data_IF_421517635051
#
_entry.id   IF_421517635051
#
_cell.length_a   1.000
_cell.length_b   1.000
_cell.length_c   1.000
_cell.angle_alpha   90.00
_cell.angle_beta   90.00
_cell.angle_gamma   90.00
#
_symmetry.space_group_name_H-M   'P 1'
#
loop_
_entity.id
_entity.type
_entity.pdbx_description
1 polymer ?
#
# COMPACT_ATOMS: atom_id res chain seq x y z
N UNK A 1 -2.45 -34.85 -12.60
CA UNK A 1 -2.95 -33.47 -12.33
C UNK A 1 -3.67 -33.22 -13.69
N UNK A 2 -2.74 -32.94 -15.03
CA UNK A 2 -3.07 -32.54 -15.92
C UNK A 2 -4.39 -33.43 -16.86
N UNK A 3 -4.18 -34.86 -16.72
CA UNK A 3 -5.55 -36.05 -16.88
C UNK A 3 -6.36 -35.45 -16.63
N UNK A 4 -6.49 -34.85 -14.76
CA UNK A 4 -8.02 -34.42 -14.74
C UNK A 4 -8.19 -33.13 -15.21
N UNK A 5 -7.55 -32.15 -15.20
CA UNK A 5 -7.44 -30.95 -15.98
C UNK A 5 -7.70 -30.82 -17.45
N UNK A 6 -7.63 -31.89 -18.12
CA UNK A 6 -8.45 -32.16 -19.57
C UNK A 6 -9.64 -32.96 -19.05
N UNK A 7 -9.74 -33.57 -18.27
CA UNK A 7 -10.84 -34.28 -18.22
C UNK A 7 -12.30 -33.26 -17.71
N UNK A 8 -11.62 -31.81 -17.11
CA UNK A 8 -12.65 -31.27 -17.00
C UNK A 8 -12.64 -30.49 -17.80
N UNK A 9 -11.85 -30.11 -18.93
CA UNK A 9 -12.07 -29.24 -19.72
C UNK A 9 -13.05 -30.07 -21.25
N UNK A 10 -13.07 -31.00 -21.15
CA UNK A 10 -13.85 -32.16 -22.18
C UNK A 10 -15.13 -32.06 -21.20
N UNK A 11 -15.16 -31.72 -20.34
CA UNK A 11 -17.03 -31.73 -18.97
C UNK A 11 -17.55 -30.30 -19.86
N UNK A 12 -16.73 -29.36 -19.42
CA UNK A 12 -16.97 -28.00 -19.65
C UNK A 12 -17.10 -27.75 -20.98
N UNK A 13 -16.20 -28.39 -21.69
CA UNK A 13 -16.59 -28.44 -23.86
C UNK A 13 -18.41 -28.94 -23.60
N UNK A 14 -18.53 -30.34 -22.73
CA UNK A 14 -19.83 -30.38 -23.73
C UNK A 14 -20.87 -29.30 -23.77
N UNK A 15 -20.71 -28.04 -22.56
CA UNK A 15 -21.49 -27.53 -22.36
C UNK A 15 -21.30 -26.04 -22.82
N UNK A 16 -20.28 -25.94 -23.05
CA UNK A 16 -19.55 -24.19 -23.42
C UNK A 16 -18.27 -24.52 -24.25
N UNK A 17 -18.81 -24.42 -25.86
CA UNK A 17 -17.95 -24.84 -26.41
C UNK A 17 -17.27 -23.11 -26.92
N UNK A 18 -17.42 -22.29 -26.24
CA UNK A 18 -16.92 -20.94 -26.63
C UNK A 18 -16.02 -20.27 -25.57
N UNK A 19 -15.94 -20.19 -24.27
CA UNK A 19 -15.42 -19.30 -23.14
C UNK A 19 -13.85 -19.73 -23.23
N UNK A 20 -12.68 -18.78 -22.59
CA UNK A 20 -11.24 -19.63 -22.76
C UNK A 20 -11.40 -20.54 -21.40
N UNK A 21 -10.68 -21.24 -21.43
CA UNK A 21 -9.95 -22.24 -20.27
C UNK A 21 -8.85 -21.07 -19.54
N UNK A 22 -8.91 -20.78 -18.38
CA UNK A 22 -7.76 -20.46 -18.02
C UNK A 22 -7.05 -21.87 -17.09
N UNK A 23 -5.89 -22.50 -17.64
CA UNK A 23 -5.07 -23.36 -16.91
C UNK A 23 -4.30 -23.43 -15.59
N UNK A 24 -4.12 -23.63 -14.68
CA UNK A 24 -3.56 -22.98 -13.71
C UNK A 24 -2.83 -24.44 -13.07
N UNK A 25 -1.08 -24.51 -12.89
CA UNK A 25 0.11 -25.24 -12.38
C UNK A 25 -0.25 -25.81 -10.98
N UNK A 26 0.73 -26.30 -10.84
CA UNK A 26 0.56 -26.67 -9.00
C UNK A 26 1.94 -25.92 -8.45
N UNK A 27 2.12 -25.81 -7.09
CA UNK A 27 2.66 -24.55 -6.64
C UNK A 27 2.59 -23.09 -6.34
N UNK A 28 1.39 -22.96 -6.53
CA UNK A 28 1.15 -21.37 -6.74
C UNK A 28 1.04 -20.76 -7.94
N UNK A 29 0.34 -21.83 -8.91
CA UNK A 29 0.40 -22.12 -10.44
C UNK A 29 1.68 -21.52 -11.33
N UNK A 30 2.83 -21.72 -10.39
CA UNK A 30 3.66 -21.63 -11.01
C UNK A 30 4.61 -22.84 -11.48
N UNK A 31 4.23 -24.08 -11.42
CA UNK A 31 4.89 -25.61 -11.80
C UNK A 31 4.09 -26.58 -13.03
N UNK A 32 4.77 -26.16 -14.11
CA UNK A 32 3.65 -27.31 -15.36
C UNK A 32 4.82 -28.37 -15.59
N UNK A 33 5.51 -28.58 -14.76
CA UNK A 33 6.32 -29.86 -14.74
C UNK A 33 5.23 -30.78 -15.38
N UNK A 34 5.78 -31.89 -16.44
CA UNK A 34 5.20 -33.03 -17.14
C UNK A 34 3.69 -32.35 -17.94
N UNK A 35 3.38 -31.39 -18.39
CA UNK A 35 2.41 -31.14 -18.74
C UNK A 35 2.66 -31.64 -20.53
N UNK A 36 1.20 -31.90 -20.98
CA UNK A 36 1.35 -33.05 -22.04
C UNK A 36 0.92 -31.36 -22.90
N UNK A 37 0.99 -32.03 -24.44
CA UNK A 37 0.52 -30.92 -25.18
C UNK A 37 -0.99 -30.45 -24.82
N UNK A 38 -1.15 -29.22 -25.70
CA UNK A 38 -2.21 -28.54 -25.34
C UNK A 38 -3.56 -29.58 -26.01
N UNK A 39 -5.02 -29.46 -25.34
CA UNK A 39 -5.98 -30.42 -25.90
C UNK A 39 -7.18 -29.85 -25.59
N UNK A 40 -7.12 -28.80 -25.70
CA UNK A 40 -7.96 -27.52 -26.30
C UNK A 40 -6.79 -26.34 -27.25
N UNK A 41 -7.66 -25.20 -28.34
CA UNK A 41 -7.05 -24.27 -28.61
C UNK A 41 -7.56 -23.37 -28.14
N UNK A 42 -8.43 -23.08 -27.34
CA UNK A 42 -8.91 -21.44 -26.51
C UNK A 42 -8.37 -21.62 -24.80
N UNK A 43 -6.84 -22.22 -24.72
CA UNK A 43 -6.69 -21.84 -23.36
C UNK A 43 -5.08 -21.02 -23.26
N UNK A 44 -5.42 -20.97 -22.29
CA UNK A 44 -4.55 -19.24 -20.90
C UNK A 44 -3.79 -19.89 -19.76
N UNK A 45 -2.42 -19.74 -19.74
CA UNK A 45 -1.88 -20.32 -18.34
C UNK A 45 -1.83 -18.86 -17.13
N UNK A 46 -1.88 -19.76 -16.05
CA UNK A 46 -2.46 -19.30 -14.66
C UNK A 46 -1.38 -18.98 -14.36
N UNK A 47 -0.68 -17.98 -13.51
CA UNK A 47 0.51 -18.23 -12.46
C UNK A 47 0.43 -17.20 -11.43
N UNK A 48 0.93 -17.32 -10.64
CA UNK A 48 0.94 -16.34 -9.28
C UNK A 48 2.05 -15.28 -9.12
N UNK A 49 2.51 -14.60 -8.42
CA UNK A 49 3.69 -13.74 -8.23
C UNK A 49 3.01 -13.07 -6.82
N UNK A 50 4.59 -13.19 -5.75
CA UNK A 50 4.35 -12.90 -4.80
C UNK A 50 6.07 -11.93 -3.98
N UNK A 51 5.82 -10.99 -3.75
CA UNK A 51 6.86 -10.73 -2.56
C UNK A 51 8.28 -11.12 -3.09
N UNK A 52 8.70 -11.21 -4.78
CA UNK A 52 9.67 -10.86 -5.40
C UNK A 52 9.90 -9.97 -6.43
N UNK A 53 11.28 -9.29 -6.74
CA UNK A 53 11.37 -8.12 -7.73
C UNK A 53 10.14 -7.76 -8.68
N UNK A 54 10.42 -6.89 -9.20
CA UNK A 54 9.07 -6.68 -10.60
C UNK A 54 10.41 -6.52 -11.45
N UNK A 55 10.73 -7.43 -12.39
CA UNK A 55 11.63 -7.87 -13.44
C UNK A 55 11.18 -9.01 -14.45
N UNK A 56 11.79 -8.75 -15.14
CA UNK A 56 12.07 -9.36 -16.85
C UNK A 56 12.41 -11.23 -15.88
N UNK A 57 13.23 -10.86 -15.32
CA UNK A 57 14.02 -12.35 -14.59
C UNK A 57 12.86 -13.04 -13.41
N UNK A 58 12.23 -12.53 -12.74
CA UNK A 58 11.82 -13.16 -12.48
C UNK A 58 10.26 -13.97 -12.95
N UNK A 59 10.01 -12.69 -13.76
CA UNK A 59 8.84 -13.40 -14.89
C UNK A 59 8.93 -14.23 -16.01
N UNK A 60 10.45 -14.71 -16.30
CA UNK A 60 10.97 -15.70 -17.14
C UNK A 60 10.23 -17.04 -17.41
N UNK A 61 9.96 -17.40 -16.29
CA UNK A 61 9.27 -18.88 -16.94
C UNK A 61 7.80 -18.90 -17.17
N UNK A 62 7.32 -17.66 -16.74
CA UNK A 62 5.97 -17.83 -17.76
C UNK A 62 6.18 -16.84 -19.02
N UNK A 63 7.12 -15.96 -19.35
CA UNK A 63 7.27 -15.52 -20.34
C UNK A 63 7.94 -16.99 -21.70
N UNK A 64 8.64 -18.12 -20.90
CA UNK A 64 9.28 -19.22 -21.22
C UNK A 64 7.96 -20.24 -21.50
N UNK A 65 6.91 -20.23 -20.64
CA UNK A 65 5.61 -20.78 -21.56
C UNK A 65 4.60 -20.33 -22.02
N UNK A 66 4.68 -19.17 -22.37
CA UNK A 66 4.30 -18.45 -23.49
C UNK A 66 4.63 -18.73 -24.65
N UNK A 67 5.65 -18.79 -24.73
CA UNK A 67 6.51 -18.82 -26.41
C UNK A 67 6.79 -20.26 -26.68
N UNK A 68 6.92 -21.12 -25.19
CA UNK A 68 6.84 -22.75 -26.17
C UNK A 68 5.92 -23.06 -26.10
N UNK A 69 4.68 -22.62 -25.87
CA UNK A 69 3.24 -23.29 -25.68
C UNK A 69 2.37 -22.38 -27.10
N UNK A 70 2.90 -21.12 -27.16
CA UNK A 70 2.54 -20.17 -28.08
C UNK A 70 0.95 -19.99 -27.68
N UNK A 71 0.94 -20.12 -26.32
CA UNK A 71 -0.32 -19.36 -25.55
C UNK A 71 -0.35 -18.41 -24.55
N UNK A 72 -1.62 -17.63 -24.69
CA UNK A 72 -1.33 -16.45 -23.84
C UNK A 72 -1.03 -16.79 -21.89
N UNK A 73 -1.21 -16.02 -21.35
CA UNK A 73 -0.48 -15.96 -20.16
C UNK A 73 -0.94 -14.88 -19.10
N UNK A 74 -1.56 -15.37 -17.81
CA UNK A 74 -2.40 -14.69 -17.24
C UNK A 74 -2.02 -14.34 -15.44
N UNK A 75 -1.62 -13.50 -15.20
CA UNK A 75 -1.40 -13.10 -13.68
C UNK A 75 -2.57 -13.34 -12.82
N UNK A 76 -2.86 -14.70 -12.45
CA UNK A 76 -4.01 -15.62 -11.55
C UNK A 76 -4.12 -15.00 -10.23
N UNK A 77 -3.18 -14.40 -9.72
CA UNK A 77 -2.83 -14.15 -8.40
C UNK A 77 -1.90 -13.23 -7.86
N UNK A 78 -1.97 -11.87 -7.39
CA UNK A 78 -0.69 -11.39 -7.12
C UNK A 78 -1.60 -10.08 -5.74
N UNK A 79 -1.01 -9.74 -5.02
CA UNK A 79 -0.70 -8.32 -3.88
C UNK A 79 -0.08 -8.63 -2.87
N UNK A 80 -0.59 -8.14 -1.69
CA UNK A 80 -0.09 -8.66 -0.97
C UNK A 80 1.16 -7.40 -0.44
N UNK A 81 1.26 -6.51 -0.74
CA UNK A 81 2.35 -5.54 -0.48
C UNK A 81 2.48 -3.82 -1.68
N UNK A 82 3.35 -3.24 -1.11
CA UNK A 82 3.45 -1.42 -1.50
C UNK A 82 2.21 -1.24 -2.55
N UNK A 83 1.96 -0.12 -2.65
CA UNK A 83 1.72 0.96 -3.54
C UNK A 83 3.01 0.93 -4.81
N UNK A 84 3.65 0.97 -4.22
CA UNK A 84 5.59 0.59 -4.99
C UNK A 84 5.15 -0.21 -5.89
N UNK A 85 5.70 -1.10 -5.23
CA UNK A 85 5.38 -2.21 -5.50
C UNK A 85 4.27 -3.24 -6.79
N UNK A 86 3.06 -2.72 -6.70
CA UNK A 86 1.90 -2.58 -7.06
C UNK A 86 1.98 -2.20 -8.58
N UNK A 87 2.26 -0.59 -8.22
CA UNK A 87 2.39 0.02 -9.25
C UNK A 87 3.54 -0.28 -10.21
N UNK A 88 4.56 -1.16 -10.05
CA UNK A 88 5.83 -1.46 -10.90
C UNK A 88 5.44 -2.44 -11.26
N UNK A 89 4.89 -3.57 -10.49
CA UNK A 89 4.02 -4.97 -11.30
C UNK A 89 3.27 -4.54 -12.55
N UNK A 90 2.13 -3.81 -12.03
CA UNK A 90 1.53 -3.62 -13.59
C UNK A 90 2.25 -3.12 -14.90
N UNK A 91 3.26 -1.90 -14.14
CA UNK A 91 4.40 -1.75 -15.65
C UNK A 91 4.77 -2.94 -16.21
N UNK A 92 5.09 -3.44 -15.65
CA UNK A 92 5.95 -4.82 -15.79
C UNK A 92 4.86 -5.74 -16.62
N UNK A 93 3.41 -5.65 -16.51
CA UNK A 93 3.05 -6.75 -17.03
C UNK A 93 2.30 -6.42 -18.59
N UNK A 94 1.92 -4.43 -17.96
CA UNK A 94 1.66 -4.26 -19.36
C UNK A 94 2.80 -3.75 -20.62
N UNK A 95 4.06 -3.73 -20.20
CA UNK A 95 5.08 -3.82 -21.03
C UNK A 95 5.20 -5.40 -21.86
N UNK A 96 4.69 -6.67 -21.10
CA UNK A 96 4.57 -7.40 -21.71
C UNK A 96 3.03 -8.20 -22.74
N UNK A 97 2.03 -7.17 -22.00
CA UNK A 97 0.85 -7.60 -22.62
C UNK A 97 0.21 -8.44 -21.72
N UNK A 98 0.44 -8.68 -20.17
CA UNK A 98 -0.05 -10.07 -19.68
C UNK A 98 -0.98 -9.13 -18.26
N UNK A 99 -2.21 -9.73 -18.30
CA UNK A 99 -3.89 -9.51 -17.42
C UNK A 99 -3.41 -9.81 -16.39
N UNK A 100 -3.98 -9.11 -15.25
CA UNK A 100 -3.73 -9.58 -14.24
C UNK A 100 -5.16 -9.47 -13.44
N UNK A 101 -5.15 -10.45 -12.12
CA UNK A 101 -6.37 -10.38 -10.68
C UNK A 101 -5.56 -10.13 -9.63
N UNK A 102 -5.77 -9.08 -9.11
CA UNK A 102 -5.55 -8.73 -7.70
C UNK A 102 -6.04 -9.59 -6.53
N UNK A 103 -5.31 -9.84 -5.33
CA UNK A 103 -6.18 -10.42 -4.32
C UNK A 103 -5.19 -9.46 -3.19
N UNK A 104 -6.37 -9.26 -1.99
CA UNK A 104 -7.24 -9.44 -2.06
C UNK A 104 -8.62 -7.90 -2.84
N UNK A 105 -9.65 -8.44 -2.86
CA UNK A 105 -10.86 -6.60 -2.92
C UNK A 105 -11.41 -6.54 -1.55
N UNK A 106 -11.52 -7.91 -1.22
CA UNK A 106 -11.86 -7.07 0.47
C UNK A 106 -11.26 -8.05 1.26
N UNK A 107 -10.71 -7.43 2.43
CA UNK A 107 -9.96 -8.06 3.69
C UNK A 107 -10.27 -7.29 5.29
N UNK A 108 -10.24 -7.70 5.85
CA UNK A 108 -10.42 -7.19 7.15
C UNK A 108 -8.80 -6.81 7.66
N UNK A 109 -9.44 -5.22 8.20
CA UNK A 109 -8.18 -4.53 8.79
C UNK A 109 -7.22 -4.32 8.18
N UNK A 110 -6.83 -4.49 6.82
CA UNK A 110 -5.80 -4.37 5.81
C UNK A 110 -5.32 -2.90 5.01
N UNK A 111 -4.17 -2.69 4.77
CA UNK A 111 -3.85 -1.50 4.02
C UNK A 111 -3.65 -2.11 2.32
N UNK A 112 -3.44 -3.30 2.16
CA UNK A 112 -2.60 -3.72 0.59
C UNK A 112 -3.94 -4.04 -0.10
N UNK A 113 -5.16 -3.76 -0.29
CA UNK A 113 -6.29 -3.71 -1.02
C UNK A 113 -6.86 -2.94 -0.79
N UNK A 114 -7.83 -3.04 -1.97
CA UNK A 114 -8.37 -1.96 -2.58
C UNK A 114 -9.75 -1.30 -1.52
N UNK A 115 -9.99 -2.06 -0.36
CA UNK A 115 -10.84 -2.12 -0.06
C UNK A 115 -10.65 -2.69 1.32
N UNK A 116 -11.09 -2.29 2.65
CA UNK A 116 -10.67 -2.60 3.93
C UNK A 116 -12.27 -3.13 4.52
N UNK A 117 -12.33 -4.04 5.09
CA UNK A 117 -13.13 -4.51 5.81
C UNK A 117 -12.66 -4.16 7.23
N UNK A 118 -13.77 -3.42 8.06
CA UNK A 118 -13.19 -3.28 9.91
C UNK A 118 -13.93 -4.30 10.35
N UNK A 119 -12.88 -4.82 11.40
CA UNK A 119 -13.03 -5.46 12.11
C UNK A 119 -13.84 -5.47 13.32
N UNK A 120 -14.39 -6.60 14.36
CA UNK A 120 -15.59 -6.12 15.49
C UNK A 120 -14.84 -6.50 16.65
N UNK A 121 -14.76 -5.66 17.82
CA UNK A 121 -14.57 -6.17 19.05
C UNK A 121 -14.88 -7.89 19.36
N UNK A 122 -15.85 -8.43 18.69
CA UNK A 122 -16.39 -9.58 18.91
C UNK A 122 -15.67 -10.73 18.41
N UNK A 123 -15.39 -10.12 17.09
CA UNK A 123 -14.95 -11.20 16.12
C UNK A 123 -13.18 -10.92 16.43
N UNK A 124 -12.64 -10.30 16.96
CA UNK A 124 -11.13 -10.21 17.64
C UNK A 124 -11.32 -11.60 18.72
N UNK A 125 -12.25 -11.65 19.61
CA UNK A 125 -12.77 -12.63 20.40
C UNK A 125 -12.94 -13.94 20.03
N UNK A 126 -13.39 -14.17 18.48
CA UNK A 126 -13.27 -15.46 17.81
C UNK A 126 -11.89 -15.43 17.31
N UNK A 127 -10.64 -14.79 17.37
CA UNK A 127 -9.93 -15.08 16.94
C UNK A 127 -8.69 -15.46 18.14
N UNK A 128 -8.98 -14.35 18.99
CA UNK A 128 -8.63 -15.03 20.07
C UNK A 128 -8.74 -16.25 20.97
N UNK A 129 -10.01 -16.52 20.51
CA UNK A 129 -9.92 -18.28 21.24
C UNK A 129 -9.46 -18.96 19.85
N UNK A 130 -9.43 -19.04 18.61
CA UNK A 130 -9.25 -19.99 17.95
C UNK A 130 -8.01 -20.01 18.07
N UNK A 131 -6.69 -19.22 18.16
CA UNK A 131 -5.49 -19.07 18.38
C UNK A 131 -5.28 -19.61 19.88
N UNK A 132 -5.80 -19.15 21.21
CA UNK A 132 -4.83 -19.52 22.19
C UNK A 132 -5.84 -20.47 23.04
N UNK A 133 -7.36 -20.70 22.24
CA UNK A 133 -8.08 -21.21 23.52
C UNK A 133 -8.96 -20.88 24.51
N UNK A 134 -9.37 -21.40 25.70
CA UNK A 134 -10.43 -21.14 26.60
C UNK A 134 -11.34 -21.27 26.72
N UNK A 135 -12.46 -20.44 27.24
CA UNK A 135 -13.40 -20.57 27.30
C UNK A 135 -14.13 -20.93 25.67
N UNK A 136 -15.07 -21.36 25.26
CA UNK A 136 -15.32 -21.43 24.06
C UNK A 136 -16.49 -20.60 23.75
N UNK A 137 -16.78 -19.73 22.71
CA UNK A 137 -17.89 -19.03 22.86
C UNK A 137 -19.08 -19.46 22.40
N UNK A 138 -20.40 -19.58 22.66
CA UNK A 138 -21.78 -19.99 22.39
C UNK A 138 -21.59 -19.89 20.66
N UNK A 139 -22.29 -21.07 20.38
CA UNK A 139 -22.79 -21.15 18.95
C UNK A 139 -23.72 -19.58 18.46
N UNK A 140 -24.89 -19.30 19.25
CA UNK A 140 -25.27 -18.16 19.09
C UNK A 140 -24.46 -16.55 19.08
N UNK A 141 -23.14 -16.62 19.63
CA UNK A 141 -22.33 -15.74 19.71
C UNK A 141 -21.86 -15.52 18.76
N UNK A 142 -20.91 -17.09 18.34
CA UNK A 142 -19.99 -17.39 16.86
C UNK A 142 -20.96 -16.78 15.66
N UNK A 143 -22.42 -17.21 15.31
CA UNK A 143 -23.34 -17.08 14.22
C UNK A 143 -23.39 -15.67 14.19
N UNK A 144 -23.98 -15.13 15.37
CA UNK A 144 -24.10 -13.61 15.10
C UNK A 144 -22.85 -12.69 14.81
N UNK A 145 -21.41 -12.80 14.99
CA UNK A 145 -20.31 -12.09 15.26
C UNK A 145 -19.90 -12.61 13.69
N UNK A 146 -20.06 -13.38 12.93
CA UNK A 146 -19.72 -14.12 11.64
C UNK A 146 -20.62 -13.41 10.82
N UNK A 147 -22.24 -13.17 10.91
CA UNK A 147 -23.16 -13.17 10.33
C UNK A 147 -22.72 -11.45 10.17
N UNK A 148 -22.36 -10.57 11.00
CA UNK A 148 -21.89 -9.08 11.21
C UNK A 148 -20.73 -8.81 11.13
N UNK A 149 -19.70 -9.90 10.72
CA UNK A 149 -18.58 -9.67 9.52
C UNK A 149 -19.40 -10.17 8.11
N UNK A 150 -19.81 -10.53 7.69
CA UNK A 150 -20.57 -10.63 6.44
C UNK A 150 -21.26 -9.73 5.89
N UNK A 151 -21.75 -8.96 6.75
CA UNK A 151 -23.02 -7.47 6.79
C UNK A 151 -21.45 -6.53 6.57
N UNK A 152 -20.47 -6.59 7.19
CA UNK A 152 -19.55 -5.40 6.58
C UNK A 152 -19.02 -5.59 5.47
N UNK A 153 -18.74 -6.57 5.17
CA UNK A 153 -17.96 -7.70 3.67
C UNK A 153 -19.31 -6.62 2.35
N UNK A 154 -20.07 -6.32 2.95
CA UNK A 154 -20.97 -5.60 1.66
C UNK A 154 -20.38 -4.39 1.08
N UNK A 155 -20.40 -4.10 -0.20
CA UNK A 155 -19.55 -2.95 -0.61
C UNK A 155 -20.34 -1.42 -0.75
N UNK A 156 -21.24 -1.13 0.32
CA UNK A 156 -21.64 0.15 1.10
C UNK A 156 -21.06 0.22 2.39
N UNK A 157 -20.67 -0.94 3.02
CA UNK A 157 -19.84 -0.81 4.52
C UNK A 157 -18.28 -0.99 4.68
N UNK A 158 -17.65 -0.96 3.67
CA UNK A 158 -16.35 -1.59 3.43
C UNK A 158 -15.54 0.42 3.36
N UNK A 159 -14.67 0.56 3.55
CA UNK A 159 -13.91 1.30 3.37
C UNK A 159 -13.19 1.44 2.14
N UNK A 160 -12.72 2.19 1.26
CA UNK A 160 -12.51 2.30 -0.08
C UNK A 160 -10.97 3.14 -0.08
N UNK A 161 -9.65 1.78 0.24
CA UNK A 161 -8.56 2.44 -0.35
C UNK A 161 -8.29 3.47 -1.83
N UNK A 162 -8.57 4.80 -1.70
CA UNK A 162 -7.97 6.00 -2.69
C UNK A 162 -6.60 5.72 -3.18
N UNK A 163 -5.58 5.49 -2.05
CA UNK A 163 -4.26 5.42 -2.82
C UNK A 163 -3.85 4.50 -3.14
N UNK A 164 -3.99 3.04 -2.60
CA UNK A 164 -4.19 1.79 -3.74
C UNK A 164 -4.63 2.19 -5.17
N UNK A 165 -6.21 2.29 -5.12
CA UNK A 165 -6.73 3.16 -6.45
C UNK A 165 -5.50 3.78 -7.25
N UNK A 166 -4.97 4.54 -6.92
CA UNK A 166 -4.43 5.63 -7.11
C UNK A 166 -2.87 4.96 -7.81
N UNK A 167 -2.39 4.29 -7.13
CA UNK A 167 -1.45 3.18 -7.29
C UNK A 167 -1.61 2.31 -8.65
N UNK A 168 -2.86 1.43 -8.41
CA UNK A 168 -2.64 1.01 -9.47
C UNK A 168 -3.61 1.14 -10.92
N UNK A 169 -3.97 2.50 -11.19
CA UNK A 169 -4.28 2.89 -11.65
C UNK A 169 -3.60 4.08 -12.54
N UNK A 170 -3.68 5.53 -11.84
CA UNK A 170 -2.92 6.30 -12.58
C UNK A 170 -1.36 6.63 -12.58
N UNK A 171 -0.80 6.06 -11.39
CA UNK A 171 0.22 6.30 -10.82
C UNK A 171 1.08 4.91 -12.31
N UNK A 172 0.56 4.11 -12.88
CA UNK A 172 1.59 3.23 -13.50
C UNK A 172 1.37 3.81 -14.86
N UNK A 173 0.99 5.21 -15.08
CA UNK A 173 0.97 5.55 -16.81
C UNK A 173 1.57 7.46 -16.27
N UNK A 174 1.19 8.17 -15.12
CA UNK A 174 1.31 9.41 -14.89
C UNK A 174 2.32 9.18 -13.33
N UNK A 175 3.29 9.60 -14.07
CA UNK A 175 3.49 10.20 -12.71
C UNK A 175 3.90 11.53 -11.23
N UNK A 176 2.78 12.44 -11.67
CA UNK A 176 2.86 13.86 -11.10
C UNK A 176 1.96 12.88 -9.69
N UNK A 177 1.99 14.10 -8.73
CA UNK A 177 1.54 14.11 -7.67
C UNK A 177 0.09 14.41 -7.37
N UNK A 178 -1.04 14.56 -6.70
CA UNK A 178 -2.14 14.63 -6.40
C UNK A 178 -2.59 15.07 -4.97
N UNK A 179 -2.90 16.21 -4.31
CA UNK A 179 -3.59 15.89 -2.69
C UNK A 179 -4.24 14.89 -2.47
N UNK A 180 -3.60 14.12 -1.13
CA UNK A 180 -4.87 12.99 -0.90
C UNK A 180 -6.00 13.69 -0.08
N UNK A 181 -6.10 14.92 0.77
CA UNK A 181 -6.88 16.06 1.02
C UNK A 181 -6.84 17.21 0.48
N UNK A 182 -7.50 18.02 0.45
CA UNK A 182 -7.93 19.70 0.58
C UNK A 182 -7.78 20.26 1.75
N UNK A 183 -6.08 20.18 1.90
CA UNK A 183 -5.31 20.78 2.95
C UNK A 183 -5.56 22.40 2.12
N UNK A 184 -5.97 23.34 3.38
CA UNK A 184 -6.04 24.89 3.32
C UNK A 184 -4.77 24.96 4.28
N UNK A 185 -4.52 26.54 3.91
CA UNK A 185 -3.39 27.52 4.87
C UNK A 185 -4.07 28.60 5.45
N UNK A 186 -4.27 29.14 6.26
CA UNK A 186 -4.51 28.78 7.61
C UNK A 186 -4.76 27.75 7.89
N UNK A 187 -4.27 26.82 8.40
CA UNK A 187 -4.86 25.19 9.29
C UNK A 187 -4.03 24.45 10.01
N UNK A 188 -4.57 23.62 10.37
CA UNK A 188 -3.93 21.84 10.45
C UNK A 188 -3.76 21.02 9.73
N UNK A 189 -2.84 20.19 9.24
CA UNK A 189 -2.82 19.56 8.54
C UNK A 189 -1.99 18.36 9.56
N UNK A 190 -2.68 16.83 9.16
CA UNK A 190 -2.20 15.71 9.71
C UNK A 190 -1.01 15.33 8.77
N UNK A 191 0.28 14.17 9.46
CA UNK A 191 1.40 14.48 8.70
C UNK A 191 0.69 13.26 7.62
N UNK A 192 -0.43 12.31 8.30
CA UNK A 192 -0.49 11.46 7.25
C UNK A 192 -1.20 11.69 5.63
N UNK A 193 -1.48 13.17 5.99
CA UNK A 193 -2.32 13.59 4.85
C UNK A 193 -1.45 13.85 3.44
N UNK A 194 -0.25 13.82 3.36
CA UNK A 194 0.52 13.62 2.10
C UNK A 194 0.16 13.17 0.96
N UNK A 195 0.75 13.82 0.21
CA UNK A 195 0.15 13.70 -1.34
C UNK A 195 0.23 12.40 -1.97
N UNK A 196 -0.82 12.02 -2.65
CA UNK A 196 -0.84 10.80 -3.62
C UNK A 196 0.30 10.86 -5.14
N UNK A 197 1.06 9.79 -5.04
CA UNK A 197 2.40 9.50 -6.07
C UNK A 197 2.87 8.58 -6.16
N UNK A 198 3.82 8.52 -6.84
CA UNK A 198 5.26 7.39 -6.77
C UNK A 198 5.92 8.09 -5.78
N UNK A 199 6.95 6.95 -4.86
CA UNK A 199 7.82 7.12 -4.36
C UNK A 199 8.68 8.01 -4.71
N UNK A 200 9.61 8.81 -4.53
CA UNK A 200 10.19 9.85 -5.37
C UNK A 200 9.95 11.54 -5.31
N UNK A 201 8.15 11.16 -5.75
CA UNK A 201 7.29 12.12 -6.42
C UNK A 201 7.21 12.90 -5.09
N UNK A 202 5.89 12.06 -4.40
CA UNK A 202 4.92 12.48 -3.11
C UNK A 202 5.78 11.79 -2.17
N UNK A 203 6.36 11.16 -2.15
CA UNK A 203 7.02 10.80 -0.58
C UNK A 203 8.37 10.58 -0.82
N UNK A 204 9.28 9.88 0.31
CA UNK A 204 10.65 9.25 0.15
C UNK A 204 10.46 8.58 1.33
N UNK A 205 10.53 7.22 1.39
CA UNK A 205 10.52 5.91 2.72
C UNK A 205 11.84 5.23 2.09
N UNK A 206 12.68 4.53 3.12
CA UNK A 206 13.94 3.58 3.05
C UNK A 206 13.13 2.39 2.83
N UNK A 207 12.24 2.04 3.51
CA UNK A 207 11.44 0.61 4.10
C UNK A 207 10.17 0.69 3.09
N UNK A 208 10.16 0.30 2.02
CA UNK A 208 8.69 0.49 1.08
C UNK A 208 8.22 -0.76 0.67
N UNK A 209 8.88 -1.50 0.78
CA UNK A 209 8.18 -2.97 -0.06
C UNK A 209 9.23 -4.13 0.38
N UNK A 210 8.18 -5.41 0.35
CA UNK A 210 8.66 -6.72 0.70
C UNK A 210 9.21 -7.74 -0.29
N UNK A 211 9.96 -7.93 -0.40
CA UNK A 211 10.73 -8.94 -1.47
C UNK A 211 11.76 -10.44 -1.48
N UNK A 212 11.33 -10.80 0.13
CA UNK A 212 11.29 -11.72 0.96
C UNK A 212 11.51 -13.04 -0.34
N UNK A 213 11.04 -13.08 -0.88
CA UNK A 213 10.57 -14.28 -1.89
C UNK A 213 12.67 -14.29 -3.08
N UNK A 214 12.57 -13.13 -3.41
CA UNK A 214 13.85 -12.93 -4.19
C UNK A 214 15.22 -12.93 -3.53
N UNK A 215 15.03 -12.19 -2.07
CA UNK A 215 16.15 -12.13 -1.08
C UNK A 215 15.51 -12.25 0.22
N UNK A 216 15.94 -13.51 0.84
CA UNK A 216 15.12 -13.59 2.02
C UNK A 216 15.76 -12.65 3.31
N UNK A 217 17.17 -12.13 2.61
CA UNK A 217 17.83 -11.22 3.64
C UNK A 217 16.90 -9.27 3.55
N UNK A 218 16.23 -9.56 2.54
CA UNK A 218 15.34 -8.00 2.22
C UNK A 218 14.13 -8.32 2.61
N UNK A 219 13.78 -9.40 3.34
CA UNK A 219 12.29 -9.08 4.23
C UNK A 219 12.26 -8.16 4.93
N UNK A 220 11.56 -7.15 4.67
CA UNK A 220 10.89 -5.49 5.41
C UNK A 220 9.70 -5.14 5.17
N UNK A 221 9.34 -4.74 5.95
CA UNK A 221 7.57 -4.31 6.55
C UNK A 221 7.52 -2.96 5.74
N UNK A 222 6.96 -2.86 4.48
CA UNK A 222 6.57 -1.46 4.23
C UNK A 222 5.49 -1.28 4.93
N UNK A 223 5.78 0.15 5.70
CA UNK A 223 4.64 0.94 6.38
C UNK A 223 4.51 -0.11 8.02
N UNK A 224 5.67 -0.14 8.47
CA UNK A 224 5.95 -1.07 9.54
C UNK A 224 4.61 -0.96 10.92
N UNK A 225 3.83 0.48 10.70
CA UNK A 225 2.51 0.78 11.91
C UNK A 225 1.43 -0.07 11.21
N UNK A 226 1.20 -0.39 9.98
CA UNK A 226 0.49 -1.25 9.22
C UNK A 226 -0.80 -0.43 9.20
N UNK A 227 -1.00 0.70 9.01
CA UNK A 227 -2.05 2.18 9.43
C UNK A 227 -2.56 2.49 8.32
N UNK A 228 -3.34 3.05 7.58
CA UNK A 228 -4.16 4.11 7.06
C UNK A 228 -4.09 3.89 5.63
N UNK A 229 -2.37 3.66 5.24
CA UNK A 229 -2.11 4.12 3.86
C UNK A 229 -1.67 3.00 3.39
N UNK A 230 -1.68 2.17 2.17
CA UNK A 230 -0.71 1.39 1.62
C UNK A 230 1.20 1.50 0.76
N UNK A 231 1.09 2.89 1.15
CA UNK A 231 2.53 3.85 0.91
C UNK A 231 3.80 3.20 1.39
N UNK A 232 4.58 3.70 1.39
CA UNK A 232 6.19 2.80 1.82
C UNK A 232 5.95 3.57 3.22
N UNK A 233 5.42 4.93 3.65
CA UNK A 233 5.63 5.68 4.59
C UNK A 233 4.91 4.87 5.98
N UNK A 234 5.96 4.87 7.07
CA UNK A 234 5.67 4.30 8.42
C UNK A 234 4.66 5.21 9.05
N UNK A 235 3.43 4.51 9.25
CA UNK A 235 2.43 5.16 9.93
C UNK A 235 1.61 4.83 10.87
N UNK A 236 2.02 5.26 12.25
CA UNK A 236 1.14 4.65 13.52
C UNK A 236 0.66 5.35 14.66
N UNK A 237 -0.66 3.91 15.16
CA UNK A 237 -1.47 4.40 15.89
C UNK A 237 -0.93 4.64 17.46
N UNK A 238 -1.10 5.82 17.40
CA UNK A 238 -0.68 6.60 18.82
C UNK A 238 -1.39 6.22 19.89
N UNK A 239 -1.57 7.02 21.22
CA UNK A 239 -2.18 7.14 22.13
C UNK A 239 -3.89 7.89 21.15
N UNK A 240 -5.10 7.51 22.28
CA UNK A 240 -6.09 7.97 21.99
C UNK A 240 -6.97 8.10 20.84
N UNK A 241 -6.09 7.14 20.02
CA UNK A 241 -6.36 6.65 18.78
C UNK A 241 -5.93 7.66 17.45
N UNK A 242 -5.24 8.49 17.92
CA UNK A 242 -4.28 9.61 17.07
C UNK A 242 -3.50 8.97 15.98
N UNK A 243 -3.21 9.10 14.70
CA UNK A 243 -2.05 8.42 14.04
C UNK A 243 -1.00 9.18 13.75
N UNK A 244 0.25 9.17 13.62
CA UNK A 244 1.17 9.78 13.15
C UNK A 244 2.22 8.73 12.22
N UNK A 245 3.37 9.57 11.93
CA UNK A 245 4.58 9.17 10.83
C UNK A 245 5.47 9.27 11.73
N UNK A 246 6.11 7.67 11.52
CA UNK A 246 7.37 7.03 12.52
C UNK A 246 8.22 7.21 12.30
N UNK A 247 9.06 6.32 12.71
CA UNK A 247 10.34 5.49 12.25
C UNK A 247 11.15 5.69 10.66
N UNK A 248 10.92 7.21 10.90
CA UNK A 248 11.67 8.18 9.87
C UNK A 248 13.30 7.90 10.02
N UNK A 249 14.30 7.84 9.11
CA UNK A 249 15.11 8.48 8.62
C UNK A 249 15.68 9.20 7.86
N UNK A 250 17.30 9.89 8.25
CA UNK A 250 17.50 10.40 7.52
C UNK A 250 17.55 10.70 6.06
N UNK A 251 16.93 12.00 5.63
CA UNK A 251 16.59 11.89 4.03
C UNK A 251 15.60 11.75 3.37
N UNK A 252 14.46 10.92 4.38
CA UNK A 252 13.12 10.41 4.02
C UNK A 252 12.31 12.29 4.01
N UNK A 253 11.19 12.37 3.34
CA UNK A 253 9.88 13.42 3.10
C UNK A 253 8.81 13.12 2.85
N UNK A 254 8.12 14.14 3.12
CA UNK A 254 6.35 13.50 2.64
C UNK A 254 6.08 15.32 1.75
N UNK A 255 5.58 14.89 0.95
CA UNK A 255 5.02 16.08 0.40
C UNK A 255 3.53 16.41 0.22
N UNK A 256 3.31 17.41 0.51
CA UNK A 256 1.93 18.12 0.92
C UNK A 256 1.51 19.28 -0.34
N UNK A 257 0.91 18.96 -1.12
CA UNK A 257 0.35 20.76 -1.85
C UNK A 257 -1.09 21.11 -0.96
N UNK A 258 -0.81 22.32 -0.72
CA UNK A 258 -1.54 23.45 0.39
C UNK A 258 -2.10 24.59 -0.36
N UNK A 259 -3.27 24.63 -0.08
CA UNK A 259 -4.10 25.52 -0.95
C UNK A 259 -4.03 27.07 0.17
N UNK A 260 -3.60 27.93 -0.25
CA UNK A 260 -3.02 29.50 1.35
C UNK A 260 -4.38 30.52 0.56
N UNK A 261 -4.71 30.93 1.79
CA UNK A 261 -5.79 32.06 1.25
C UNK A 261 -5.03 33.11 0.61
N UNK A 262 -4.00 33.56 1.65
CA UNK A 262 -3.40 35.05 1.03
C UNK A 262 -1.75 34.98 0.91
N UNK A 263 -1.39 35.39 0.03
CA UNK A 263 0.27 35.32 -0.09
C UNK A 263 1.17 36.34 1.09
N UNK A 264 1.12 35.39 2.29
CA UNK A 264 1.93 36.22 2.96
C UNK A 264 3.35 35.05 3.57
N UNK A 265 4.21 35.95 4.49
CA UNK A 265 4.82 34.95 5.79
C UNK A 265 4.06 34.32 6.48
N UNK A 266 3.90 33.02 6.78
CA UNK A 266 3.69 31.73 7.73
C UNK A 266 4.31 31.56 8.62
N UNK A 267 3.72 31.31 9.76
CA UNK A 267 4.60 30.17 10.70
C UNK A 267 3.76 28.66 11.10
N UNK A 268 4.84 27.76 10.68
CA UNK A 268 4.47 26.62 11.12
C UNK A 268 5.07 25.96 12.28
N UNK A 269 3.59 25.39 12.96
CA UNK A 269 4.14 24.88 14.43
C UNK A 269 4.56 23.23 14.00
N UNK A 270 4.92 22.69 14.29
CA UNK A 270 5.21 21.47 13.68
C UNK A 270 5.35 20.64 15.34
N UNK A 271 4.45 19.44 15.11
CA UNK A 271 3.91 18.50 16.29
C UNK A 271 4.88 17.48 16.00
N UNK A 272 5.75 16.93 17.08
CA UNK A 272 6.80 16.25 16.93
C UNK A 272 6.91 15.23 18.50
N UNK A 273 7.77 14.08 18.03
CA UNK A 273 8.34 13.25 19.25
C UNK A 273 9.51 12.78 18.89
N UNK A 274 10.74 12.76 19.44
CA UNK A 274 12.00 12.85 19.27
C UNK A 274 12.55 12.07 20.93
N UNK A 275 13.66 11.20 20.75
CA UNK A 275 14.34 10.78 21.36
C UNK A 275 15.67 11.64 21.66
N UNK A 276 16.12 11.98 20.30
CA UNK A 276 17.35 12.63 20.73
C UNK A 276 17.22 14.13 19.71
N UNK A 277 18.19 14.99 19.47
CA UNK A 277 18.06 16.19 19.01
C UNK A 277 17.74 15.87 17.40
N UNK A 278 17.31 16.63 16.67
CA UNK A 278 16.23 16.21 15.44
C UNK A 278 16.45 17.58 14.45
N UNK A 279 16.35 17.78 13.00
CA UNK A 279 16.40 18.83 12.32
C UNK A 279 14.87 18.18 11.13
N UNK A 280 13.80 19.26 11.26
CA UNK A 280 13.40 19.22 9.95
C UNK A 280 13.72 20.43 8.81
N UNK A 281 13.60 20.44 7.83
CA UNK A 281 13.57 20.94 7.07
C UNK A 281 12.54 21.17 5.80
N UNK A 282 12.19 22.17 5.73
CA UNK A 282 10.70 22.70 4.42
C UNK A 282 11.34 23.18 3.13
N UNK A 283 10.88 22.42 2.25
CA UNK A 283 11.67 23.32 0.89
C UNK A 283 10.01 23.16 -0.13
N UNK A 284 9.87 24.20 -0.94
CA UNK A 284 9.24 23.75 -2.05
C UNK A 284 9.56 22.92 -3.51
N UNK A 285 8.68 22.47 -4.08
CA UNK A 285 9.41 20.83 -5.16
C UNK A 285 10.11 21.70 -6.16
N UNK A 286 10.86 22.74 -5.87
CA UNK A 286 12.05 23.14 -6.68
C UNK A 286 13.19 22.91 -6.32
N UNK A 287 13.35 22.59 -4.95
CA UNK A 287 14.43 22.34 -3.96
C UNK A 287 14.66 23.41 -3.00
N UNK A 288 14.16 24.61 -3.35
CA UNK A 288 14.24 25.72 -2.61
C UNK A 288 14.20 25.57 -1.09
N UNK A 289 15.12 25.79 -0.18
CA UNK A 289 15.07 25.92 0.71
C UNK A 289 13.76 27.06 1.61
N UNK A 290 13.15 26.63 1.97
CA UNK A 290 11.70 27.46 3.07
C UNK A 290 12.14 28.36 4.05
N UNK A 291 12.91 26.60 5.17
CA UNK A 291 13.23 27.13 5.97
C UNK A 291 13.86 25.76 7.06
N UNK A 292 14.54 25.87 7.94
CA UNK A 292 15.01 24.66 8.82
C UNK A 292 14.58 24.89 10.32
N UNK A 293 14.46 23.72 10.70
CA UNK A 293 13.96 23.81 12.62
C UNK A 293 14.60 23.11 13.37
N UNK A 294 14.90 23.21 14.30
CA UNK A 294 15.68 22.07 15.06
C UNK A 294 15.28 21.77 16.38
N UNK A 295 14.94 20.03 16.69
CA UNK A 295 13.65 19.73 17.89
C UNK A 295 14.69 19.59 18.48
N UNK A 296 13.91 19.82 19.79
CA UNK A 296 15.08 19.47 20.91
C UNK A 296 14.36 17.92 21.60
N UNK A 297 14.84 16.95 22.03
CA UNK A 297 14.67 16.03 22.61
C UNK A 297 13.37 16.13 23.29
N UNK A 298 12.28 15.27 23.38
CA UNK A 298 10.66 15.07 24.04
C UNK A 298 10.91 14.59 24.81
N UNK A 299 11.60 13.11 24.93
CA UNK A 299 12.14 12.31 26.23
C UNK A 299 11.18 10.80 25.76
N UNK A 300 10.44 10.78 24.82
CA UNK A 300 10.00 9.64 24.59
C UNK A 300 8.75 9.50 23.09
N UNK A 301 8.86 8.77 22.17
CA UNK A 301 8.29 8.21 20.97
C UNK A 301 6.51 9.18 20.93
N UNK A 302 6.21 8.94 22.43
CA UNK A 302 4.79 9.38 21.94
C UNK A 302 4.64 10.78 23.47
N UNK A 303 5.97 11.31 23.44
CA UNK A 303 6.04 12.84 24.38
C UNK A 303 5.71 13.75 23.24
N UNK A 304 4.81 14.48 23.01
CA UNK A 304 4.48 15.44 21.80
C UNK A 304 5.23 16.82 22.49
N UNK A 305 5.87 17.83 21.71
CA UNK A 305 6.19 18.76 21.91
C UNK A 305 5.80 19.96 20.53
N UNK A 306 6.28 21.09 20.34
CA UNK A 306 5.78 22.21 19.23
C UNK A 306 6.93 22.46 19.34
N UNK A 307 7.41 22.82 17.81
CA UNK A 307 8.54 23.50 17.57
C UNK A 307 7.70 24.70 16.28
N UNK A 308 8.15 26.07 16.66
CA UNK A 308 7.53 27.06 15.63
C UNK A 308 9.20 27.54 14.71
N UNK A 309 8.46 27.38 13.22
CA UNK A 309 9.31 27.50 12.17
C UNK A 309 8.31 28.77 11.55
N UNK A 310 9.53 29.97 11.94
CA UNK A 310 8.28 32.00 11.51
C UNK A 310 8.92 32.28 9.90
N UNK A 311 8.38 32.98 9.30
CA UNK A 311 8.71 33.35 8.32
C UNK A 311 9.35 32.39 7.00
N UNK A 312 8.33 31.38 6.67
CA UNK A 312 7.58 30.99 5.42
C UNK A 312 6.60 31.58 4.55
N UNK A 313 7.32 31.92 3.32
CA UNK A 313 6.84 32.49 2.53
C UNK A 313 6.02 31.56 1.42
N UNK A 314 4.46 31.98 1.84
CA UNK A 314 3.95 31.07 0.70
C UNK A 314 2.84 32.14 -0.24
N UNK A 315 2.90 31.35 -1.65
CA UNK A 315 1.92 32.23 -2.61
C UNK A 315 0.53 31.59 -2.21
N UNK A 316 -0.26 33.18 -2.83
CA UNK A 316 -2.03 32.69 -2.65
C UNK A 316 -2.07 31.53 -3.47
N UNK A 317 -3.00 30.79 -3.23
CA UNK A 317 -3.62 29.94 -4.36
C UNK A 317 -2.22 28.19 -3.77
N UNK A 318 -2.59 27.64 -4.67
CA UNK A 318 -1.45 25.95 -4.03
C UNK A 318 -0.56 26.71 -4.07
N UNK A 319 -0.07 25.44 -3.08
CA UNK A 319 1.79 25.23 -2.70
C UNK A 319 1.95 23.87 -2.54
N UNK A 320 3.37 23.44 -3.52
CA UNK A 320 3.52 22.54 -3.17
C UNK A 320 5.01 22.54 -1.63
N UNK A 321 4.76 21.49 -0.91
CA UNK A 321 5.75 21.74 -0.03
C UNK A 321 6.12 20.33 0.33
N UNK A 322 7.32 20.10 0.83
CA UNK A 322 8.31 18.93 1.00
C UNK A 322 8.44 19.00 2.74
N UNK A 323 8.47 18.12 3.51
CA UNK A 323 8.65 17.88 4.72
C UNK A 323 9.60 17.13 4.69
N UNK A 324 11.21 17.70 5.23
CA UNK A 324 12.32 16.04 4.87
C UNK A 324 13.08 16.32 6.77
N UNK A 325 12.80 14.94 6.80
CA UNK A 325 13.73 14.72 8.34
C UNK A 325 14.89 14.72 8.01
N UNK A 326 16.01 15.64 8.79
CA UNK A 326 17.31 15.43 8.58
C UNK A 326 18.17 14.66 9.72
N UNK A 327 17.27 13.70 10.54
CA UNK A 327 17.57 12.75 11.44
C UNK A 327 16.86 11.80 11.55
N UNK A 328 17.09 10.71 11.84
CA UNK A 328 16.38 9.44 11.91
C UNK A 328 15.37 9.75 13.51
N UNK A 329 14.24 8.62 13.98
CA UNK A 329 13.61 8.27 14.95
C UNK A 329 12.27 9.76 15.22
N UNK A 330 12.87 10.78 14.27
CA UNK A 330 11.25 12.00 14.40
C UNK A 330 9.91 11.19 14.42
N UNK A 331 8.89 11.22 15.53
CA UNK A 331 7.64 10.65 14.97
C UNK A 331 7.43 12.22 14.87
N UNK A 332 6.30 12.68 13.98
CA UNK A 332 5.49 13.37 13.20
C UNK A 332 4.29 13.14 13.91
N UNK A 333 3.23 14.40 14.19
CA UNK A 333 1.69 14.00 14.45
C UNK A 333 1.23 14.74 13.21
N UNK A 334 1.71 15.85 13.17
CA UNK A 334 1.04 17.07 11.81
C UNK A 334 2.18 17.93 12.16
N UNK A 335 1.35 19.21 11.42
CA UNK A 335 1.86 20.69 11.73
C UNK A 335 0.56 21.38 11.38
N UNK A 336 0.93 22.96 12.00
CA UNK A 336 -0.06 24.20 11.98
C UNK A 336 0.38 25.12 10.91
N UNK A 337 -0.39 26.00 9.61
CA UNK A 337 0.06 26.65 9.50
C UNK A 337 -0.43 28.14 9.95
N UNK A 338 -0.38 29.08 10.31
CA UNK A 338 -0.60 30.31 10.99
C UNK A 338 -0.40 31.90 10.47
#
# INVERSE_FOLDING_TARGET
MWKLQKEITEAIRTVDKKHIIILEGNGWGNNYNGLTPLWDDNMVFSFHKYWNNNDDATLKFALDLREKHNAPIWLGETGENSNVWFTELIRLLDRHNIGYAFWPMKKIDNIAGITNVKITPEYQKLLDYWKNGGEKPSKEFAEKTLMQIADNYKFNNVEIKSDVIDAMFRQTTDGSTKPFKNLQAPGRISATDYDLGRMGAAYLDKDFVNLWVSDPAKRSEWNSGNQLRNDGVDIYKGKNNEYYVGKTENGEWLQYTINVKDGKPYTFNINYASNGPAKIRVEDTSGKHLGIIALQPTGGNEIWKTASLKGINLKKGENKIRIYFENEGVNLKGFEIK
#
